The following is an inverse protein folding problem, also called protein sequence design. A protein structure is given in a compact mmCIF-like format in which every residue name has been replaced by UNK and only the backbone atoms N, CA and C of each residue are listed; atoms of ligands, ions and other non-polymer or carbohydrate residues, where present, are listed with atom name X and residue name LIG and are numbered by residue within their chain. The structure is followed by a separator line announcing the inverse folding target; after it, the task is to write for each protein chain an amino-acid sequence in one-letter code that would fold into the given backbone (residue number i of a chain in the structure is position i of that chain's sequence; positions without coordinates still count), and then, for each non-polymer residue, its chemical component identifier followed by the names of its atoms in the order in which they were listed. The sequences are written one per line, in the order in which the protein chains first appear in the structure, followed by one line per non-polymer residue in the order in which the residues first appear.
data_IF_069047559654
#
_entry.id   IF_069047559654
#
_cell.length_a   1.000
_cell.length_b   1.000
_cell.length_c   1.000
_cell.angle_alpha   90.00
_cell.angle_beta   90.00
_cell.angle_gamma   90.00
#
_symmetry.space_group_name_H-M   'P 1'
#
loop_
_entity.id
_entity.type
_entity.pdbx_description
1 polymer ?
#
# COMPACT_ATOMS: atom_id res chain seq x y z
N UNK A 1 23.63 3.57 4.16
CA UNK A 1 22.42 4.52 4.03
C UNK A 1 22.06 5.26 5.52
N UNK A 2 22.26 6.78 4.93
CA UNK A 2 21.65 6.98 5.98
C UNK A 2 20.41 7.27 5.49
N UNK A 3 19.42 7.72 6.88
CA UNK A 3 18.16 7.07 7.41
C UNK A 3 17.24 8.70 6.25
N UNK A 4 17.08 8.12 4.86
CA UNK A 4 16.20 8.58 4.29
C UNK A 4 14.85 9.07 5.10
N UNK A 5 14.49 10.26 5.93
CA UNK A 5 13.48 9.94 6.82
C UNK A 5 11.94 9.97 5.84
N UNK A 6 11.33 9.12 5.71
CA UNK A 6 10.10 8.81 4.46
C UNK A 6 9.17 9.67 5.36
N UNK A 7 8.21 10.12 5.54
CA UNK A 7 6.81 10.72 6.10
C UNK A 7 6.35 10.59 5.20
N UNK A 8 5.11 10.41 5.84
CA UNK A 8 3.53 10.00 5.03
C UNK A 8 2.85 10.80 5.68
N UNK A 9 1.64 11.63 5.27
CA UNK A 9 1.12 12.64 5.50
C UNK A 9 -0.73 12.14 4.63
N UNK A 10 -1.68 12.62 5.09
CA UNK A 10 -2.59 12.54 5.52
C UNK A 10 -4.08 13.75 4.75
N UNK A 11 -4.40 13.59 3.77
CA UNK A 11 -5.10 14.72 2.77
C UNK A 11 -6.72 14.63 3.44
N UNK A 12 -7.13 14.86 4.69
CA UNK A 12 -8.85 14.36 5.35
C UNK A 12 -10.08 15.15 4.06
N UNK A 13 -10.31 14.39 3.85
CA UNK A 13 -12.13 14.86 3.24
C UNK A 13 -12.97 13.82 3.53
N UNK A 14 -14.05 14.53 3.92
CA UNK A 14 -15.33 13.55 4.57
C UNK A 14 -16.14 13.03 3.44
N UNK A 15 -16.17 11.29 3.52
CA UNK A 15 -16.93 10.69 2.97
C UNK A 15 -17.79 9.85 3.61
N UNK A 16 -18.84 9.84 3.12
CA UNK A 16 -20.02 8.98 3.48
C UNK A 16 -19.83 7.47 4.12
N UNK A 17 -20.60 6.75 4.48
CA UNK A 17 -19.87 5.37 4.83
C UNK A 17 -20.92 4.42 3.33
N UNK A 18 -19.83 4.11 2.50
CA UNK A 18 -20.15 2.81 1.79
C UNK A 18 -20.67 1.53 2.05
N UNK A 19 -21.56 1.55 1.56
CA UNK A 19 -22.42 -0.05 1.25
C UNK A 19 -21.13 -1.01 1.61
N UNK A 20 -21.50 -2.05 2.51
CA UNK A 20 -21.13 -3.68 2.93
C UNK A 20 -20.34 -3.85 1.40
N UNK A 21 -19.67 -3.68 1.19
CA UNK A 21 -18.54 -4.86 -0.17
C UNK A 21 -18.08 -5.92 0.45
N UNK A 22 -19.33 -6.99 0.25
CA UNK A 22 -18.93 -8.33 0.89
C UNK A 22 -17.92 -9.55 0.14
N UNK A 23 -17.07 -8.92 0.55
CA UNK A 23 -15.53 -9.87 0.04
C UNK A 23 -15.36 -9.90 -1.92
N UNK A 24 -14.05 -10.57 -1.44
CA UNK A 24 -14.00 -11.20 -3.03
C UNK A 24 -14.07 -12.87 -3.12
N UNK A 25 -14.71 -13.43 -4.34
CA UNK A 25 -14.70 -14.57 -4.65
C UNK A 25 -13.51 -15.40 -4.80
N UNK A 26 -13.26 -16.80 -3.91
CA UNK A 26 -12.04 -17.42 -4.27
C UNK A 26 -12.16 -18.15 -5.73
N UNK A 27 -11.50 -18.40 -6.10
CA UNK A 27 -11.01 -18.73 -7.86
C UNK A 27 -11.21 -19.97 -7.71
N UNK A 28 -10.77 -20.40 -6.77
CA UNK A 28 -10.55 -22.08 -6.67
C UNK A 28 -11.54 -22.82 -5.32
N UNK A 29 -12.50 -23.25 -5.86
CA UNK A 29 -12.88 -24.80 -5.16
C UNK A 29 -13.65 -24.57 -3.95
N UNK A 30 -13.30 -23.06 -2.96
CA UNK A 30 -13.82 -22.87 -2.43
C UNK A 30 -15.15 -22.00 -2.16
N UNK A 31 -16.01 -22.31 -1.26
CA UNK A 31 -17.55 -21.55 -1.47
C UNK A 31 -17.23 -20.79 0.18
N UNK A 32 -16.65 -19.34 -0.46
CA UNK A 32 -16.35 -18.79 0.57
C UNK A 32 -16.12 -16.92 -0.55
N UNK A 33 -16.42 -16.17 0.15
CA UNK A 33 -15.84 -15.31 -0.31
C UNK A 33 -14.68 -15.00 0.81
N UNK A 34 -13.72 -14.38 0.56
CA UNK A 34 -12.72 -13.48 1.11
C UNK A 34 -13.00 -12.61 1.97
N UNK A 35 -12.95 -12.25 3.08
CA UNK A 35 -12.68 -11.21 4.11
C UNK A 35 -11.61 -10.25 3.33
N UNK A 36 -12.15 -8.86 3.70
CA UNK A 36 -10.99 -7.93 3.24
C UNK A 36 -9.69 -8.14 3.86
N UNK A 37 -9.46 -8.14 4.56
CA UNK A 37 -8.28 -8.49 5.42
C UNK A 37 -7.48 -9.49 4.45
N UNK A 38 -8.05 -10.91 4.42
CA UNK A 38 -7.01 -12.33 3.28
C UNK A 38 -7.16 -11.93 2.02
N UNK A 39 -8.18 -11.05 1.40
CA UNK A 39 -8.43 -9.99 -0.10
C UNK A 39 -6.89 -9.20 0.00
N UNK A 40 -6.57 -8.48 0.98
CA UNK A 40 -5.24 -7.51 0.67
C UNK A 40 -4.22 -8.52 0.64
N UNK A 41 -4.12 -9.26 1.80
CA UNK A 41 -2.63 -10.33 1.63
C UNK A 41 -2.72 -11.16 0.54
N UNK A 42 -3.73 -11.82 -0.05
CA UNK A 42 -3.45 -12.67 -1.08
C UNK A 42 -3.61 -12.41 -2.21
N UNK A 43 -3.99 -11.19 -2.82
CA UNK A 43 -4.78 -10.52 -3.92
C UNK A 43 -4.23 -9.06 -4.29
N UNK A 44 -4.40 -8.28 -3.18
CA UNK A 44 -4.06 -6.75 -3.25
C UNK A 44 -2.17 -6.46 -3.24
N UNK A 45 -1.85 -6.96 -2.23
CA UNK A 45 -0.44 -6.95 -2.33
C UNK A 45 0.12 -7.55 -3.00
N UNK A 46 0.12 -8.87 -3.38
CA UNK A 46 0.91 -9.15 -4.25
C UNK A 46 0.52 -9.01 -5.99
N UNK A 47 -0.33 -8.60 -5.91
CA UNK A 47 -0.45 -7.60 -7.58
C UNK A 47 0.03 -6.51 -7.33
N UNK A 48 -0.29 -5.43 -6.49
CA UNK A 48 0.89 -4.17 -5.70
C UNK A 48 2.41 -4.30 -6.11
N UNK A 49 2.84 -5.48 -5.42
CA UNK A 49 4.24 -5.71 -5.41
C UNK A 49 4.78 -6.00 -6.94
N UNK A 50 3.87 -6.77 -7.65
CA UNK A 50 4.19 -7.16 -8.80
C UNK A 50 4.62 -5.82 -10.00
N UNK A 51 3.64 -4.81 -9.61
CA UNK A 51 3.48 -3.38 -10.36
C UNK A 51 4.56 -2.60 -10.04
N UNK A 52 5.02 -2.42 -8.52
CA UNK A 52 6.26 -2.21 -7.94
C UNK A 52 7.98 -2.37 -8.66
N UNK A 53 7.51 -3.91 -8.91
CA UNK A 53 8.53 -4.72 -9.06
C UNK A 53 8.82 -4.84 -10.77
N UNK A 54 7.94 -4.39 -11.64
CA UNK A 54 7.76 -4.63 -13.00
C UNK A 54 7.30 -3.30 -13.94
N UNK A 55 6.64 -2.52 -13.57
CA UNK A 55 6.15 -1.62 -14.35
C UNK A 55 6.52 -0.26 -13.94
N UNK A 56 6.63 0.25 -13.05
CA UNK A 56 7.03 1.53 -12.76
C UNK A 56 8.82 1.80 -11.72
N UNK A 57 9.57 1.03 -12.28
CA UNK A 57 11.39 0.60 -11.82
C UNK A 57 11.87 2.50 -12.36
N UNK A 58 11.40 3.09 -13.19
CA UNK A 58 11.98 4.24 -13.64
C UNK A 58 11.87 5.55 -12.66
N UNK A 59 10.17 5.65 -11.82
CA UNK A 59 10.14 6.15 -10.99
C UNK A 59 10.48 5.80 -9.60
N UNK A 60 10.83 4.64 -9.03
CA UNK A 60 11.11 3.99 -8.26
C UNK A 60 12.58 4.22 -8.15
N UNK A 61 13.32 4.74 -8.62
CA UNK A 61 14.91 5.00 -9.39
C UNK A 61 14.94 6.64 -9.03
N UNK A 62 14.02 7.11 -9.44
CA UNK A 62 13.79 8.75 -9.10
C UNK A 62 13.67 9.16 -7.69
N UNK A 63 12.71 8.36 -7.14
CA UNK A 63 12.65 8.62 -5.76
C UNK A 63 13.68 8.10 -5.09
N UNK A 64 14.18 7.31 -5.10
CA UNK A 64 15.80 6.53 -4.38
C UNK A 64 16.79 8.27 -4.24
N UNK A 65 17.58 8.70 -5.74
CA UNK A 65 17.95 9.21 -5.83
C UNK A 65 17.62 10.62 -5.32
N UNK A 66 16.30 11.24 -5.21
CA UNK A 66 16.16 12.37 -4.31
C UNK A 66 16.44 11.75 -3.05
N UNK A 67 15.71 10.69 -2.80
CA UNK A 67 16.15 10.45 -1.18
C UNK A 67 16.95 10.21 -0.41
N UNK A 68 18.01 10.14 -1.56
CA UNK A 68 19.32 10.08 -1.08
C UNK A 68 20.23 11.54 -1.15
N UNK A 69 19.52 12.28 -1.56
CA UNK A 69 19.86 14.07 -1.48
C UNK A 69 19.25 14.17 0.12
N UNK A 70 17.98 14.58 -0.09
CA UNK A 70 16.36 14.88 0.87
C UNK A 70 15.46 14.07 1.12
N UNK A 71 15.03 14.54 2.42
CA UNK A 71 13.83 13.27 2.79
C UNK A 71 12.71 13.94 2.04
N UNK A 72 12.16 12.88 2.06
CA UNK A 72 10.81 12.35 1.24
C UNK A 72 9.82 12.67 1.71
N UNK A 73 8.49 13.42 1.40
CA UNK A 73 7.45 13.43 2.14
C UNK A 73 6.61 12.98 0.97
N UNK A 74 5.79 11.45 1.17
CA UNK A 74 4.83 10.99 0.11
C UNK A 74 3.27 11.35 1.23
N UNK A 75 2.34 11.58 -0.11
CA UNK A 75 1.08 12.25 0.25
C UNK A 75 0.05 11.20 -0.02
N UNK A 76 -1.09 10.40 0.73
CA UNK A 76 -1.92 9.97 0.39
C UNK A 76 -3.19 10.28 1.00
N UNK A 77 -4.25 9.60 1.02
CA UNK A 77 -5.39 9.93 1.65
C UNK A 77 -5.44 9.08 2.79
N UNK A 78 -4.63 8.59 3.35
CA UNK A 78 -4.40 8.32 4.41
C UNK A 78 -2.74 7.52 4.80
N UNK A 79 -2.77 7.90 5.90
CA UNK A 79 -1.16 7.22 6.63
C UNK A 79 -1.16 5.27 6.89
N UNK A 80 -2.53 5.04 6.84
CA UNK A 80 -2.72 3.46 7.31
C UNK A 80 -1.78 2.65 6.76
N UNK A 81 -0.68 2.09 6.74
CA UNK A 81 0.18 0.90 6.13
C UNK A 81 0.00 -0.82 7.14
N UNK A 82 -1.20 -0.82 8.12
CA UNK A 82 -1.44 -1.93 8.68
C UNK A 82 -2.56 -2.88 7.87
N UNK A 83 -2.09 -3.52 7.11
CA UNK A 83 -2.93 -4.68 6.36
C UNK A 83 -3.97 -5.42 7.08
N UNK A 84 -3.91 -5.67 8.57
CA UNK A 84 -4.77 -6.10 9.50
C UNK A 84 -5.77 -4.61 10.04
N UNK A 85 -5.49 -3.90 9.69
CA UNK A 85 -6.01 -2.50 10.25
C UNK A 85 -7.29 -1.93 8.88
N UNK A 86 -8.74 -2.52 9.28
CA UNK A 86 -9.62 -2.52 8.20
C UNK A 86 -10.02 -0.77 8.37
N UNK A 87 -10.28 -0.69 9.57
CA UNK A 87 -10.81 0.62 9.94
C UNK A 87 -10.74 1.42 8.64
N UNK A 88 -9.40 2.00 7.87
CA UNK A 88 -9.56 2.87 7.02
C UNK A 88 -8.83 1.90 5.67
N UNK A 89 -8.73 2.67 4.71
CA UNK A 89 -8.08 2.50 3.52
C UNK A 89 -6.70 2.26 3.93
N UNK A 90 -6.02 0.84 3.30
CA UNK A 90 -4.45 1.12 2.83
C UNK A 90 -4.03 2.24 1.89
N UNK A 91 -3.12 2.97 2.66
CA UNK A 91 -1.84 3.78 1.80
C UNK A 91 -1.19 3.55 1.03
N UNK A 92 -1.61 3.76 -0.13
CA UNK A 92 -0.63 3.57 -1.41
C UNK A 92 1.05 4.30 -0.67
N UNK A 93 1.24 5.30 -0.59
CA UNK A 93 2.05 6.12 -0.09
C UNK A 93 3.42 4.94 1.40
N UNK A 94 2.55 4.28 2.43
CA UNK A 94 3.37 3.56 2.89
C UNK A 94 3.91 1.81 2.10
N UNK A 95 3.05 1.81 1.21
CA UNK A 95 3.08 0.83 0.65
C UNK A 95 4.71 0.58 -0.02
N UNK A 96 4.43 1.60 -0.48
CA UNK A 96 5.95 2.49 -1.56
C UNK A 96 6.56 2.82 -0.74
N UNK A 97 6.80 3.33 0.37
CA UNK A 97 7.63 3.22 1.90
C UNK A 97 7.98 2.31 1.96
N UNK A 98 7.51 1.40 2.43
CA UNK A 98 8.36 0.08 2.53
C UNK A 98 8.98 -0.70 1.62
N UNK A 99 8.46 -0.66 0.48
CA UNK A 99 8.90 -1.64 -0.80
C UNK A 99 10.26 -0.54 -1.03
N UNK A 100 10.78 0.73 -0.58
CA UNK A 100 12.02 1.57 -0.95
C UNK A 100 12.90 1.17 -0.08
N UNK A 101 12.04 1.05 1.04
CA UNK A 101 13.26 0.95 2.60
C UNK A 101 13.32 -0.99 2.57
N UNK A 102 13.13 -1.73 1.79
CA UNK A 102 13.09 -3.03 1.66
C UNK A 102 12.68 -3.92 3.23
N UNK A 103 11.70 -3.35 3.59
CA UNK A 103 10.61 -3.38 4.35
C UNK A 103 8.82 -3.92 4.02
N UNK A 104 9.14 -5.02 3.14
CA UNK A 104 7.81 -5.66 2.49
C UNK A 104 7.23 -7.16 2.80
N UNK A 105 6.70 -6.44 4.05
CA UNK A 105 6.26 -7.81 4.74
C UNK A 105 4.55 -8.18 4.29
N UNK A 106 4.99 -9.27 3.68
CA UNK A 106 3.18 -9.94 3.16
C UNK A 106 2.14 -9.82 4.20
#
# INVERSE_FOLDING_TARGET
MPQAVLRIADRRGRFASSGRCSGIATACGGSGLLDYEATRRRIYLPAYRWVLDNRVQDVLAELRELGAERPLVLVDYTTNGDVANLATPLSHAALVARYLTGRWDG
#
